data_IF_048985721476
#
_entry.id   IF_048985721476
#
_cell.length_a   1.000
_cell.length_b   1.000
_cell.length_c   1.000
_cell.angle_alpha   90.00
_cell.angle_beta   90.00
_cell.angle_gamma   90.00
#
_symmetry.space_group_name_H-M   'P 1'
#
loop_
_entity.id
_entity.type
_entity.pdbx_description
1 polymer ?
#
# COMPACT_ATOMS: atom_id res chain seq x y z
N UNK A 1 -10.81 10.24 23.47
CA UNK A 1 -12.05 11.44 22.36
C UNK A 1 -12.37 11.18 21.36
N UNK A 2 -13.40 10.66 20.66
CA UNK A 2 -13.66 10.08 19.53
C UNK A 2 -13.67 11.28 18.89
N UNK A 3 -12.54 11.37 17.81
CA UNK A 3 -12.91 12.00 16.67
C UNK A 3 -14.33 12.13 15.86
N UNK A 4 -14.72 13.06 15.15
CA UNK A 4 -15.75 13.14 14.47
C UNK A 4 -15.34 12.16 13.47
N UNK A 5 -16.75 11.38 13.11
CA UNK A 5 -17.12 10.89 12.02
C UNK A 5 -16.76 11.24 10.58
N UNK A 6 -15.62 11.30 10.17
CA UNK A 6 -15.15 11.96 8.67
C UNK A 6 -15.83 10.76 7.55
N UNK A 7 -16.46 10.94 6.73
CA UNK A 7 -16.85 10.01 5.49
C UNK A 7 -15.28 9.17 5.29
N UNK A 8 -15.36 8.30 5.21
CA UNK A 8 -14.35 7.51 4.47
C UNK A 8 -13.60 8.03 2.61
N UNK A 9 -12.86 8.52 3.02
CA UNK A 9 -11.79 8.51 1.50
C UNK A 9 -12.63 7.83 0.49
N UNK A 10 -12.75 8.68 -0.70
CA UNK A 10 -13.10 7.91 -2.41
C UNK A 10 -12.09 7.71 -3.01
N UNK A 11 -11.23 6.76 -2.13
CA UNK A 11 -10.07 6.02 -2.56
C UNK A 11 -9.82 4.70 -2.25
N UNK A 12 -8.85 4.13 -3.11
CA UNK A 12 -8.20 2.41 -2.56
C UNK A 12 -7.57 2.39 -1.31
N UNK A 13 -7.36 1.79 -0.63
CA UNK A 13 -6.45 1.33 -0.21
C UNK A 13 -5.32 0.16 -0.34
N UNK A 14 -4.31 0.20 -0.59
CA UNK A 14 -3.47 -0.99 -0.95
C UNK A 14 -2.44 -1.35 0.26
N UNK A 15 -2.76 -2.31 1.22
CA UNK A 15 -1.40 -3.11 1.33
C UNK A 15 -0.69 -4.17 0.86
N UNK A 16 0.30 -4.21 0.89
CA UNK A 16 1.25 -4.17 0.62
C UNK A 16 2.06 -5.39 0.96
N UNK A 17 1.66 -6.72 0.95
CA UNK A 17 1.99 -8.35 1.72
C UNK A 17 2.39 -9.06 0.66
N UNK A 18 3.21 -8.55 0.21
CA UNK A 18 4.18 -10.03 -1.53
C UNK A 18 5.60 -9.32 -0.82
N UNK A 19 6.20 -10.07 0.34
CA UNK A 19 8.12 -10.00 0.62
C UNK A 19 8.44 -11.14 0.82
N UNK A 20 9.16 -11.49 0.37
CA UNK A 20 9.90 -12.86 0.66
C UNK A 20 10.55 -12.37 2.04
N UNK A 21 10.08 -12.66 3.46
CA UNK A 21 10.75 -12.90 4.57
C UNK A 21 11.54 -14.09 4.63
N UNK A 22 12.15 -14.13 4.01
CA UNK A 22 13.07 -15.17 4.00
C UNK A 22 13.98 -15.37 5.32
N UNK A 23 14.55 -14.11 5.82
CA UNK A 23 15.69 -14.17 6.98
C UNK A 23 14.72 -14.48 9.00
N UNK A 24 13.11 -14.61 8.60
CA UNK A 24 12.77 -14.70 9.92
C UNK A 24 11.87 -16.27 9.92
N UNK A 25 11.77 -16.80 8.99
CA UNK A 25 11.09 -17.90 9.10
C UNK A 25 9.51 -17.85 9.25
N UNK A 26 8.75 -16.70 9.93
CA UNK A 26 7.51 -16.09 9.32
C UNK A 26 7.09 -15.06 8.96
N UNK A 27 6.07 -14.60 8.18
CA UNK A 27 6.13 -13.42 7.22
C UNK A 27 5.74 -12.24 8.63
N UNK A 28 6.60 -11.43 8.97
CA UNK A 28 6.77 -10.34 9.11
C UNK A 28 5.12 -9.94 9.95
N UNK A 29 4.01 -9.51 9.01
CA UNK A 29 3.04 -9.88 8.82
C UNK A 29 1.64 -10.30 10.38
N UNK A 30 2.35 -11.02 10.44
CA UNK A 30 1.92 -11.89 11.19
C UNK A 30 2.59 -12.19 12.71
N UNK A 31 3.52 -11.25 12.80
CA UNK A 31 4.21 -10.94 14.06
C UNK A 31 3.00 -10.58 15.27
N UNK A 32 3.16 -10.80 16.18
CA UNK A 32 1.92 -10.34 17.45
C UNK A 32 2.50 -8.88 17.68
N UNK A 33 1.25 -8.15 17.78
CA UNK A 33 1.29 -6.31 17.58
C UNK A 33 0.17 -6.36 18.77
N UNK A 34 0.28 -5.81 19.77
CA UNK A 34 -1.26 -5.17 20.58
C UNK A 34 -2.58 -6.23 21.19
N UNK A 35 -1.62 -7.37 21.05
CA UNK A 35 -2.72 -8.40 21.24
C UNK A 35 -3.34 -8.76 19.91
N UNK A 36 -3.26 -8.50 18.76
CA UNK A 36 -3.47 -9.19 17.28
C UNK A 36 -2.13 -9.20 16.35
N UNK A 37 -2.24 -9.46 15.11
CA UNK A 37 -1.01 -9.20 14.78
C UNK A 37 -1.12 -7.83 13.82
N UNK A 38 0.25 -7.89 13.27
CA UNK A 38 1.23 -6.32 12.75
C UNK A 38 -0.03 -5.81 11.23
N UNK A 39 -0.57 -7.17 10.65
CA UNK A 39 -1.54 -7.02 9.53
C UNK A 39 -2.88 -6.42 10.19
N UNK A 40 -3.41 -7.54 10.79
CA UNK A 40 -4.74 -7.27 11.59
C UNK A 40 -4.73 -5.74 12.12
N UNK A 41 -3.74 -5.22 12.68
CA UNK A 41 -3.98 -3.92 13.46
C UNK A 41 -3.77 -2.91 12.16
N UNK A 42 -2.99 -2.70 11.25
CA UNK A 42 -2.61 -1.89 10.10
C UNK A 42 -4.65 -1.93 9.14
N UNK A 43 -5.21 -3.56 9.55
CA UNK A 43 -6.31 -3.53 8.03
C UNK A 43 -7.31 -3.16 9.01
N UNK A 44 -7.34 -2.74 10.37
CA UNK A 44 -8.28 -2.30 11.61
C UNK A 44 -8.14 -0.79 11.62
N UNK A 45 -7.31 -0.33 11.38
CA UNK A 45 -6.64 1.04 11.32
C UNK A 45 -6.45 1.97 9.81
N UNK A 46 -6.94 0.96 8.69
CA UNK A 46 -6.93 2.15 7.53
C UNK A 46 -8.40 1.38 7.21
N UNK A 47 -9.12 0.67 7.15
CA UNK A 47 -10.60 0.11 6.93
C UNK A 47 -11.47 0.99 7.15
N UNK A 48 -11.80 2.00 8.10
CA UNK A 48 -12.56 2.61 8.37
C UNK A 48 -11.99 4.40 7.75
N UNK A 49 -11.33 3.95 6.91
CA UNK A 49 -10.20 5.64 6.43
C UNK A 49 -11.08 5.51 4.85
N UNK A 50 -11.08 4.66 4.47
CA UNK A 50 -11.18 4.09 2.86
C UNK A 50 -12.42 3.58 2.51
N UNK A 51 -13.26 3.79 1.23
CA UNK A 51 -14.15 3.36 0.93
C UNK A 51 -13.58 2.05 -0.07
N UNK A 52 -12.86 1.46 -0.04
CA UNK A 52 -12.43 0.18 -1.02
C UNK A 52 -10.66 -0.21 0.07
N UNK A 53 -10.80 -1.29 0.17
CA UNK A 53 -8.90 -1.84 1.24
C UNK A 53 -8.85 -3.15 0.16
N UNK A 54 -8.23 -3.32 -0.51
CA UNK A 54 -7.31 -4.33 -1.06
C UNK A 54 -5.91 -4.44 -0.15
N UNK A 55 -5.46 -6.13 -0.10
CA UNK A 55 -4.41 -6.28 0.41
C UNK A 55 -4.02 -7.36 -0.36
N UNK A 56 -2.49 -6.64 -1.18
CA UNK A 56 -1.92 -7.50 -2.00
C UNK A 56 -0.98 -8.68 -2.04
N UNK A 57 -1.01 -9.51 -2.02
CA UNK A 57 0.21 -10.64 -1.70
C UNK A 57 0.25 -11.61 -2.88
N UNK A 58 1.71 -12.66 -2.84
CA UNK A 58 1.97 -13.86 -3.23
C UNK A 58 0.96 -15.17 -2.96
N UNK A 59 0.57 -14.78 -1.82
CA UNK A 59 -0.07 -16.17 -0.93
C UNK A 59 -1.54 -15.48 -0.41
N UNK A 60 -2.22 -15.32 -1.55
CA UNK A 60 -3.54 -14.42 -1.00
C UNK A 60 -4.16 -15.71 0.22
N UNK A 61 -4.19 -16.84 0.20
CA UNK A 61 -4.81 -18.26 1.12
C UNK A 61 -4.52 -17.77 2.27
N UNK A 62 -2.90 -17.18 2.77
CA UNK A 62 -2.61 -16.52 4.05
C UNK A 62 -3.38 -15.47 4.63
N UNK A 63 -4.34 -14.72 3.99
CA UNK A 63 -4.71 -13.38 4.35
C UNK A 63 -6.70 -13.50 4.39
N UNK A 64 -7.18 -14.71 4.24
CA UNK A 64 -8.71 -14.55 4.00
C UNK A 64 -9.34 -14.63 5.00
N UNK A 65 -8.66 -14.07 6.42
CA UNK A 65 -9.64 -14.24 7.48
C UNK A 65 -9.78 -12.91 8.09
N UNK A 66 -9.08 -11.92 7.23
CA UNK A 66 -9.04 -10.26 7.54
C UNK A 66 -10.25 -9.52 7.22
N UNK A 67 -10.82 -10.06 7.08
CA UNK A 67 -12.10 -9.19 6.26
C UNK A 67 -11.83 -8.33 5.07
N UNK A 68 -10.94 -8.13 4.84
CA UNK A 68 -10.62 -7.48 3.11
C UNK A 68 -10.44 -7.79 2.10
N UNK A 69 -10.44 -7.34 0.99
CA UNK A 69 -10.57 -7.83 -0.24
C UNK A 69 -9.20 -8.62 -0.48
N UNK A 70 -8.76 -9.48 -0.87
CA UNK A 70 -7.18 -9.97 -1.08
C UNK A 70 -6.93 -10.36 -2.48
N UNK A 71 -6.05 -9.55 -3.25
CA UNK A 71 -5.50 -9.71 -4.67
C UNK A 71 -4.22 -10.15 -5.12
N UNK A 72 -4.20 -11.27 -6.05
CA UNK A 72 -3.04 -11.61 -6.26
C UNK A 72 -2.09 -11.26 -6.66
N UNK A 73 -1.34 -10.83 -7.03
CA UNK A 73 0.37 -10.44 -7.31
C UNK A 73 0.46 -10.79 -8.45
N UNK A 74 0.42 -10.31 -9.37
CA UNK A 74 0.43 -10.80 -10.70
C UNK A 74 1.78 -10.93 -11.30
N UNK A 75 2.68 -9.94 -10.74
CA UNK A 75 4.22 -9.76 -11.18
C UNK A 75 4.87 -10.25 -9.74
N UNK A 76 4.62 -11.54 -9.15
CA UNK A 76 5.26 -12.04 -7.91
C UNK A 76 6.43 -12.10 -7.96
N UNK A 77 7.26 -11.71 -7.05
CA UNK A 77 8.86 -11.63 -6.48
C UNK A 77 9.94 -10.43 -7.76
N UNK A 78 8.63 -8.80 -8.21
CA UNK A 78 9.72 -8.00 -8.84
C UNK A 78 9.38 -6.76 -7.85
N UNK A 79 9.50 -7.16 -6.37
CA UNK A 79 9.41 -5.89 -5.48
C UNK A 79 8.39 -5.08 -5.34
N UNK A 80 8.28 -4.14 -4.71
CA UNK A 80 7.06 -3.16 -4.37
C UNK A 80 6.22 -3.07 -5.32
N UNK A 81 6.99 -2.69 -6.20
CA UNK A 81 6.50 -1.95 -8.00
C UNK A 81 5.04 -3.26 -8.60
N UNK A 82 5.56 -4.51 -8.38
CA UNK A 82 4.92 -5.33 -8.56
C UNK A 82 3.36 -5.46 -8.08
N UNK A 83 3.41 -5.73 -6.37
CA UNK A 83 2.60 -5.61 -5.66
C UNK A 83 1.98 -3.97 -6.48
N UNK A 84 2.23 -2.70 -5.91
CA UNK A 84 1.63 -1.89 -6.65
C UNK A 84 0.42 -1.78 -7.75
N UNK A 85 1.64 -2.32 -8.68
CA UNK A 85 1.28 -2.42 -10.16
C UNK A 85 -0.28 -3.39 -10.03
N UNK A 86 -0.26 -4.06 -9.83
CA UNK A 86 -1.04 -4.88 -9.55
C UNK A 86 -2.17 -4.71 -8.81
N UNK A 87 -2.07 -4.02 -7.85
CA UNK A 87 -3.27 -3.19 -6.78
C UNK A 87 -4.07 -1.82 -7.84
N UNK A 88 -3.40 -1.28 -8.78
CA UNK A 88 -3.81 -0.04 -9.42
C UNK A 88 -4.58 -0.78 -10.39
N UNK A 89 -4.17 -2.05 -11.09
CA UNK A 89 -4.88 -2.43 -12.14
C UNK A 89 -6.12 -2.95 -12.02
N UNK A 90 -6.52 -3.16 -10.01
CA UNK A 90 -8.39 -3.66 -10.07
C UNK A 90 -8.78 -2.69 -9.28
N UNK A 91 -7.97 -1.52 -8.50
CA UNK A 91 -8.40 -0.29 -7.66
C UNK A 91 -9.80 -0.01 -8.42
N UNK A 92 -11.02 0.36 -7.70
CA UNK A 92 -11.62 0.94 -8.25
C UNK A 92 -12.10 2.31 -8.29
N UNK A 93 -10.90 3.46 -7.27
CA UNK A 93 -10.89 4.40 -7.60
C UNK A 93 -9.74 5.02 -8.31
N UNK A 94 -9.51 6.36 -9.19
CA UNK A 94 -8.35 6.67 -9.62
C UNK A 94 -6.63 7.43 -9.11
N UNK A 95 -7.09 7.49 -7.67
CA UNK A 95 -5.82 7.26 -6.66
C UNK A 95 -6.11 5.94 -5.33
N UNK A 96 -5.30 5.54 -5.54
CA UNK A 96 -4.52 4.54 -4.06
C UNK A 96 -3.29 4.82 -3.20
N UNK A 97 -4.22 4.81 -1.99
CA UNK A 97 -3.02 4.97 -1.00
C UNK A 97 -2.40 3.34 -0.48
N UNK A 98 -1.17 3.95 -0.94
CA UNK A 98 -0.52 2.48 -0.40
C UNK A 98 0.61 2.26 0.18
N UNK A 99 0.25 1.39 1.35
CA UNK A 99 0.82 0.98 2.70
C UNK A 99 2.21 -0.65 2.67
N UNK A 100 3.17 -0.15 2.71
CA UNK A 100 3.69 -1.87 3.56
C UNK A 100 3.00 -2.36 4.61
N UNK A 101 3.20 -3.95 4.71
CA UNK A 101 2.43 -4.23 5.91
C UNK A 101 3.00 -4.35 6.99
N UNK A 102 4.17 -3.92 6.78
CA UNK A 102 4.98 -3.83 8.31
C UNK A 102 5.46 -2.30 8.71
N UNK A 103 4.37 -1.19 8.65
CA UNK A 103 4.23 0.01 8.96
C UNK A 103 2.56 0.17 10.27
N UNK A 104 2.87 -0.45 11.05
CA UNK A 104 1.10 -0.67 12.06
C UNK A 104 1.55 0.82 13.13
N UNK A 105 2.23 1.88 12.89
CA UNK A 105 2.39 3.03 13.42
C UNK A 105 2.10 4.15 12.51
N UNK A 106 1.25 3.73 11.38
CA UNK A 106 0.66 4.53 10.40
C UNK A 106 -0.59 5.56 11.23
N UNK A 107 -0.30 7.13 10.83
CA UNK A 107 -0.87 8.19 11.66
C UNK A 107 -2.18 8.30 10.76
N UNK A 108 -3.76 8.16 11.12
CA UNK A 108 -4.72 8.27 10.47
C UNK A 108 -4.54 10.27 9.74
N UNK A 109 -4.46 10.95 10.75
CA UNK A 109 -3.63 12.37 9.93
C UNK A 109 -3.20 12.40 9.17
N UNK A 110 -1.62 11.97 8.99
CA UNK A 110 -0.84 11.62 7.92
C UNK A 110 -1.39 10.94 6.74
N UNK A 111 -2.55 9.97 6.88
CA UNK A 111 -3.15 9.50 5.97
C UNK A 111 -4.12 10.72 4.55
N UNK A 112 -4.81 11.34 5.77
CA UNK A 112 -5.95 12.35 5.13
C UNK A 112 -4.78 13.71 4.57
N UNK A 113 -3.59 13.84 5.41
CA UNK A 113 -3.02 15.41 5.02
C UNK A 113 -2.30 14.74 3.28
N UNK A 114 -1.86 13.44 3.28
CA UNK A 114 -1.55 13.04 2.21
C UNK A 114 -2.48 12.93 1.18
N UNK A 115 -4.18 12.76 1.17
CA UNK A 115 -4.84 12.10 0.63
C UNK A 115 -5.28 13.63 0.20
N UNK A 116 -5.40 14.98 0.74
CA UNK A 116 -5.96 15.94 0.91
C UNK A 116 -4.68 16.63 -0.21
N UNK A 117 -3.38 16.51 -0.93
CA UNK A 117 -2.61 16.90 -1.85
C UNK A 117 -2.92 16.39 -2.92
N UNK A 118 -3.54 14.74 -3.22
CA UNK A 118 -3.51 14.09 -4.25
C UNK A 118 -4.21 14.98 -5.66
N UNK A 119 -4.47 15.54 -5.33
CA UNK A 119 -5.28 16.46 -6.68
C UNK A 119 -4.24 17.15 -7.56
N UNK A 120 -4.57 16.69 -8.85
CA UNK A 120 -3.33 16.99 -9.86
C UNK A 120 -2.07 16.18 -9.86
N UNK A 121 -1.58 15.52 -8.84
CA UNK A 121 -1.09 14.62 -8.88
C UNK A 121 -0.42 13.24 -9.09
N UNK A 122 0.51 12.74 -9.32
CA UNK A 122 0.67 11.38 -10.23
C UNK A 122 0.96 10.62 -8.89
N UNK A 123 1.44 11.41 -8.19
CA UNK A 123 2.36 10.48 -6.37
C UNK A 123 2.07 11.76 -5.77
N UNK A 124 1.95 11.40 -4.62
CA UNK A 124 1.87 12.26 -3.31
C UNK A 124 2.35 11.28 -1.85
N UNK A 125 4.02 11.44 -2.28
CA UNK A 125 5.03 10.59 -0.97
C UNK A 125 5.12 11.32 0.23
N UNK A 126 5.45 10.64 1.00
CA UNK A 126 5.85 10.95 2.43
C UNK A 126 7.57 10.78 2.63
N UNK A 127 8.31 12.27 3.12
CA UNK A 127 9.98 12.28 2.39
C UNK A 127 10.15 12.71 3.75
N UNK A 128 11.44 12.18 4.41
CA UNK A 128 12.20 12.32 5.53
C UNK A 128 13.51 12.43 5.26
N UNK A 129 14.54 13.04 6.47
CA UNK A 129 15.86 13.54 6.35
C UNK A 129 16.55 11.68 6.18
N UNK A 130 16.22 10.69 5.51
CA UNK A 130 16.83 9.47 4.97
C UNK A 130 16.28 9.47 3.61
N UNK A 131 15.21 10.16 3.17
CA UNK A 131 14.63 10.04 1.74
C UNK A 131 13.11 9.73 1.44
N UNK A 132 12.63 9.28 0.68
CA UNK A 132 11.32 9.28 0.23
C UNK A 132 10.79 7.94 1.06
N UNK A 133 9.75 7.71 1.36
CA UNK A 133 9.20 6.80 1.65
C UNK A 133 7.96 6.06 0.92
N UNK A 134 8.34 5.32 -0.30
CA UNK A 134 7.20 5.07 -1.35
C UNK A 134 6.17 4.16 -1.15
N UNK A 135 6.11 3.46 0.04
CA UNK A 135 5.17 2.53 0.36
C UNK A 135 4.33 3.09 1.38
N UNK A 136 4.52 4.59 1.98
CA UNK A 136 4.13 5.16 2.00
C UNK A 136 3.36 6.81 1.63
N UNK A 137 2.56 6.07 0.38
CA UNK A 137 2.37 6.93 -0.43
C UNK A 137 1.03 7.44 -0.90
N UNK A 138 0.26 8.07 -2.17
CA UNK A 138 -0.26 8.21 -2.67
C UNK A 138 -0.14 7.76 -4.49
N UNK A 139 -0.50 7.19 -4.99
CA UNK A 139 -0.42 6.56 -6.61
C UNK A 139 -1.67 7.03 -7.49
N UNK A 140 -2.09 7.63 -8.54
CA UNK A 140 -2.51 7.92 -9.52
C UNK A 140 -3.01 6.63 -10.36
N UNK A 141 -3.71 6.14 -11.25
CA UNK A 141 -3.71 5.40 -12.19
C UNK A 141 -2.63 5.50 -13.63
N UNK A 142 -2.24 6.99 -13.53
CA UNK A 142 -1.55 7.37 -14.40
C UNK A 142 0.13 6.54 -14.06
N UNK A 143 0.32 6.62 -13.09
CA UNK A 143 1.40 5.57 -12.58
C UNK A 143 1.56 3.81 -13.31
N UNK A 144 0.29 3.37 -13.69
CA UNK A 144 0.64 2.10 -14.00
C UNK A 144 1.86 2.05 -15.44
N UNK A 145 1.27 3.39 -16.55
CA UNK A 145 2.10 2.76 -17.65
C UNK A 145 3.38 2.85 -17.58
N UNK A 146 4.14 4.10 -16.59
CA UNK A 146 5.35 4.16 -16.07
C UNK A 146 6.16 2.83 -15.39
N UNK A 147 5.35 2.44 -14.23
CA UNK A 147 5.64 1.13 -12.90
C UNK A 147 5.60 -0.32 -14.31
N UNK A 148 4.66 -0.56 -15.64
CA UNK A 148 4.91 -1.59 -16.52
C UNK A 148 6.38 -1.40 -17.37
N UNK A 149 6.85 -0.15 -18.06
CA UNK A 149 7.69 0.07 -18.62
C UNK A 149 8.76 -0.15 -17.96
N UNK A 150 8.88 0.09 -16.41
CA UNK A 150 9.94 0.18 -15.59
C UNK A 150 10.09 -1.35 -15.28
N UNK A 151 9.31 -1.83 -14.61
CA UNK A 151 9.11 -3.54 -14.69
C UNK A 151 9.83 -4.17 -15.76
N UNK A 152 9.00 -4.15 -17.25
CA UNK A 152 9.66 -4.86 -18.35
C UNK A 152 11.27 -4.24 -18.82
N UNK A 153 11.65 -3.25 -18.28
CA UNK A 153 13.25 -2.77 -18.64
C UNK A 153 13.81 -3.66 -17.08
N UNK A 154 13.40 -4.20 -16.42
CA UNK A 154 14.05 -4.77 -15.56
C UNK A 154 14.48 -3.77 -14.45
N UNK A 155 14.41 -2.57 -14.62
CA UNK A 155 14.50 -1.55 -13.20
C UNK A 155 13.24 -1.93 -11.99
N UNK A 156 14.38 -2.20 -11.28
CA UNK A 156 13.13 -2.58 -9.94
C UNK A 156 13.25 -1.11 -8.59
N UNK A 157 13.82 0.16 -8.93
CA UNK A 157 13.97 1.04 -8.26
C UNK A 157 12.69 1.68 -7.81
N UNK A 158 11.92 1.76 -7.08
CA UNK A 158 11.00 2.51 -6.71
C UNK A 158 11.23 4.10 -6.62
N UNK A 159 12.45 4.29 -6.16
CA UNK A 159 13.28 5.63 -5.87
C UNK A 159 13.83 6.25 -7.19
N UNK A 160 13.67 5.25 -8.65
CA UNK A 160 14.20 5.66 -9.52
C UNK A 160 13.12 6.16 -10.22
N UNK A 161 11.89 5.28 -10.46
CA UNK A 161 10.56 5.44 -10.84
C UNK A 161 10.34 6.89 -10.50
N UNK A 162 10.30 7.01 -9.14
CA UNK A 162 9.77 8.27 -8.23
C UNK A 162 10.28 9.67 -8.77
N UNK A 163 11.72 9.58 -9.60
CA UNK A 163 12.26 10.81 -10.25
C UNK A 163 11.92 10.86 -11.27
N UNK A 164 11.31 9.81 -12.17
CA UNK A 164 11.30 9.99 -13.59
C UNK A 164 9.84 10.37 -13.36
N UNK A 165 8.86 10.59 -12.52
CA UNK A 165 7.38 11.03 -12.66
C UNK A 165 7.20 12.67 -12.01
#
# INVERSE_FOLDING_TARGET
MTEPDREPLPLTALILCGGRSRRMGRPKAFLPYEGSTVIAHIVDTITPIFTEVLLVSNEPESYEDLGVDVVKDILPYRGPMGGILSGLLVAAHEHSFVIACDMPLVDPELIHDLASRREDQDVVVVSHEAGVEPLLAIYSKNCIKPLEESLFSGSLSIKDLLSDL
#
